data_IF_195406595396
#
_entry.id   IF_195406595396
#
_cell.length_a   1.000
_cell.length_b   1.000
_cell.length_c   1.000
_cell.angle_alpha   90.00
_cell.angle_beta   90.00
_cell.angle_gamma   90.00
#
_symmetry.space_group_name_H-M   'P 1'
#
loop_
_entity.id
_entity.type
_entity.pdbx_description
1 polymer ?
#
# COMPACT_ATOMS: atom_id res chain seq x y z
N UNK A 1 -6.80 -3.01 18.92
CA UNK A 1 -7.31 -3.52 17.68
C UNK A 1 -7.05 -2.39 16.49
N UNK A 2 -6.70 -1.55 16.70
CA UNK A 2 -5.96 -0.69 15.63
C UNK A 2 -4.67 -0.63 15.21
N UNK A 3 -3.76 -1.74 15.59
CA UNK A 3 -2.12 -2.00 15.46
C UNK A 3 -2.39 -2.15 14.18
N UNK A 4 -3.28 -3.40 13.85
CA UNK A 4 -3.35 -4.43 12.47
C UNK A 4 -3.58 -3.43 11.20
N UNK A 5 -4.32 -2.10 11.61
CA UNK A 5 -4.86 -1.09 10.45
C UNK A 5 -3.70 -0.35 10.15
N UNK A 6 -3.22 0.26 11.39
CA UNK A 6 -1.81 1.21 11.52
C UNK A 6 -0.24 0.58 10.74
N UNK A 7 -0.69 -0.60 11.06
CA UNK A 7 0.56 -1.68 10.30
C UNK A 7 0.35 -1.85 8.79
N UNK A 8 -0.44 -1.93 8.35
CA UNK A 8 -1.14 -2.16 6.80
C UNK A 8 -0.83 -0.93 6.51
N UNK A 9 -1.49 0.10 6.84
CA UNK A 9 -1.17 1.49 6.18
C UNK A 9 0.40 1.91 6.18
N UNK A 10 0.76 1.83 7.31
CA UNK A 10 2.37 2.44 7.20
C UNK A 10 3.25 1.14 6.12
N UNK A 11 2.94 -0.19 6.09
CA UNK A 11 3.56 -0.88 5.11
C UNK A 11 3.11 -0.39 3.61
N UNK A 12 1.82 -0.37 3.34
CA UNK A 12 0.99 0.64 2.41
C UNK A 12 2.06 1.85 1.79
N UNK A 13 2.20 2.91 2.61
CA UNK A 13 3.08 3.96 2.43
C UNK A 13 4.55 4.08 2.19
N UNK A 14 5.08 2.75 3.36
CA UNK A 14 6.35 2.59 2.63
C UNK A 14 6.71 2.23 1.54
N UNK A 15 5.77 1.30 0.83
CA UNK A 15 5.76 0.75 -0.34
C UNK A 15 5.34 1.82 -1.66
N UNK A 16 4.24 2.93 -1.32
CA UNK A 16 4.57 3.49 -2.18
C UNK A 16 5.42 5.01 -2.20
N UNK A 17 5.66 5.47 -0.83
CA UNK A 17 6.90 6.03 -1.02
C UNK A 17 8.15 5.14 -1.69
N UNK A 18 8.86 3.83 -1.69
CA UNK A 18 9.77 3.02 -2.69
C UNK A 18 9.39 3.25 -4.30
N UNK A 19 8.22 2.94 -3.82
CA UNK A 19 7.67 3.06 -5.88
C UNK A 19 7.76 4.33 -6.50
N UNK A 20 7.71 5.68 -5.70
CA UNK A 20 7.61 6.71 -6.35
C UNK A 20 9.17 6.91 -6.30
N UNK A 21 9.89 6.93 -5.35
CA UNK A 21 11.66 6.67 -5.54
C UNK A 21 12.28 5.93 -6.69
N UNK A 22 11.77 4.92 -6.88
CA UNK A 22 12.04 4.29 -7.96
C UNK A 22 11.58 5.04 -9.75
N UNK A 23 10.26 5.47 -9.38
CA UNK A 23 9.70 5.76 -10.95
C UNK A 23 10.65 7.65 -11.16
N UNK A 24 10.56 8.22 -10.23
CA UNK A 24 11.02 9.35 -10.38
C UNK A 24 12.73 9.27 -10.41
N UNK A 25 13.73 8.41 -9.62
CA UNK A 25 15.16 8.49 -10.46
C UNK A 25 15.30 7.67 -11.64
N UNK A 26 16.19 8.49 -12.21
CA UNK A 26 16.73 8.07 -13.65
C UNK A 26 17.42 7.02 -13.87
N UNK A 27 16.88 6.07 -13.38
CA UNK A 27 17.83 4.43 -13.26
C UNK A 27 17.30 3.80 -14.55
N UNK A 28 17.99 3.91 -15.90
CA UNK A 28 17.79 3.95 -16.98
C UNK A 28 16.99 3.06 -17.61
N UNK A 29 16.86 1.37 -16.29
CA UNK A 29 16.26 -0.14 -16.76
C UNK A 29 14.79 -0.18 -15.74
N UNK A 30 15.10 0.65 -13.94
CA UNK A 30 14.46 0.12 -12.68
C UNK A 30 13.30 0.10 -12.76
N UNK A 31 12.44 0.91 -13.78
CA UNK A 31 11.11 1.39 -14.21
C UNK A 31 10.12 -0.19 -13.53
N UNK A 32 10.62 -1.36 -13.85
CA UNK A 32 10.45 -2.38 -13.46
C UNK A 32 10.42 -2.81 -12.25
N UNK A 33 10.88 -2.24 -11.52
CA UNK A 33 10.68 -2.37 -9.61
C UNK A 33 9.91 -1.02 -9.18
N UNK A 34 9.43 -0.12 -9.83
CA UNK A 34 8.95 1.24 -9.39
C UNK A 34 7.43 0.34 -9.32
N UNK A 35 7.14 -0.16 -10.87
CA UNK A 35 5.64 -1.13 -11.00
C UNK A 35 5.74 -2.20 -9.84
N UNK A 36 6.28 -3.42 -9.46
CA UNK A 36 6.47 -3.89 -8.35
C UNK A 36 5.88 -3.34 -7.06
N UNK A 37 6.87 -2.37 -6.82
CA UNK A 37 6.17 -1.62 -5.13
C UNK A 37 5.27 -0.78 -5.34
N UNK A 38 4.70 -0.24 -6.22
CA UNK A 38 3.46 0.67 -6.90
C UNK A 38 2.09 -0.20 -6.31
N UNK A 39 2.44 -1.87 -7.27
CA UNK A 39 1.25 -2.87 -7.50
C UNK A 39 1.20 -3.76 -5.55
N UNK A 40 2.38 -3.69 -5.03
CA UNK A 40 1.32 -4.02 -4.00
C UNK A 40 1.51 -3.00 -2.72
N UNK A 41 1.84 -1.29 -2.82
CA UNK A 41 0.82 -0.48 -2.28
C UNK A 41 -0.47 -0.52 -2.41
N UNK A 42 -0.53 -0.79 -3.45
CA UNK A 42 -2.40 -0.77 -4.10
C UNK A 42 -3.50 -1.85 -3.04
N UNK A 43 -2.16 -3.43 -3.01
CA UNK A 43 -2.58 -4.34 -2.51
C UNK A 43 -3.25 -4.36 -0.92
N UNK A 44 -1.69 -3.46 -0.33
CA UNK A 44 -2.06 -3.27 0.88
C UNK A 44 -2.74 -2.46 1.26
N UNK A 45 -3.63 -1.01 0.32
CA UNK A 45 -4.28 -0.55 0.47
C UNK A 45 -6.08 -1.07 0.64
N UNK A 46 -6.18 -2.06 -0.54
CA UNK A 46 -7.01 -2.76 -0.81
C UNK A 46 -7.32 -3.97 0.43
N UNK A 47 -6.45 -4.46 0.95
CA UNK A 47 -6.58 -5.04 2.32
C UNK A 47 -6.27 -3.93 3.82
N UNK A 48 -6.11 -3.18 3.32
CA UNK A 48 -6.35 -1.83 4.59
C UNK A 48 -8.15 -1.47 4.42
N UNK A 49 -8.37 -1.23 3.37
CA UNK A 49 -9.91 -0.83 3.12
C UNK A 49 -11.04 -2.05 3.15
N UNK A 50 -10.70 -2.99 2.87
CA UNK A 50 -11.79 -4.22 3.18
C UNK A 50 -11.38 -5.06 4.83
N UNK A 51 -10.44 -4.56 5.30
CA UNK A 51 -10.05 -4.77 6.92
C UNK A 51 -11.54 -3.73 7.87
N UNK A 52 -11.46 -2.18 7.21
CA UNK A 52 -12.38 -1.00 7.27
C UNK A 52 -13.55 -1.49 7.25
N UNK A 53 -13.37 -2.13 6.24
CA UNK A 53 -15.43 -2.55 5.73
C UNK A 53 -15.93 -3.69 6.39
N UNK A 54 -15.07 -4.63 6.77
CA UNK A 54 -15.25 -5.94 7.30
C UNK A 54 -15.65 -5.35 9.19
N UNK A 55 -14.93 -3.68 9.10
CA UNK A 55 -15.38 -3.25 10.63
C UNK A 55 -16.27 -2.34 10.62
N UNK A 56 -16.85 -1.74 9.93
CA UNK A 56 -18.32 -1.80 9.70
C UNK A 56 -19.22 -2.69 10.20
N UNK A 57 -20.06 -2.71 11.58
CA UNK A 57 -21.01 -3.50 11.63
C UNK A 57 -22.22 -3.45 11.02
N UNK A 58 -22.17 -4.63 10.77
CA UNK A 58 -23.93 -4.67 10.14
C UNK A 58 -24.63 -4.18 10.92
N UNK A 59 -25.56 -3.07 10.89
CA UNK A 59 -26.26 -2.71 11.97
C UNK A 59 -26.62 -0.92 11.86
N UNK A 60 -28.06 -1.18 11.51
CA UNK A 60 -29.00 -2.11 11.16
C UNK A 60 -30.43 -1.48 10.77
#
# INVERSE_FOLDING_TARGET
MNEDFWLILSVAVVWALLALVYALAPWGDMIGYARVWGFGSLLFLVLAGLLLRRRQPSGG
#
